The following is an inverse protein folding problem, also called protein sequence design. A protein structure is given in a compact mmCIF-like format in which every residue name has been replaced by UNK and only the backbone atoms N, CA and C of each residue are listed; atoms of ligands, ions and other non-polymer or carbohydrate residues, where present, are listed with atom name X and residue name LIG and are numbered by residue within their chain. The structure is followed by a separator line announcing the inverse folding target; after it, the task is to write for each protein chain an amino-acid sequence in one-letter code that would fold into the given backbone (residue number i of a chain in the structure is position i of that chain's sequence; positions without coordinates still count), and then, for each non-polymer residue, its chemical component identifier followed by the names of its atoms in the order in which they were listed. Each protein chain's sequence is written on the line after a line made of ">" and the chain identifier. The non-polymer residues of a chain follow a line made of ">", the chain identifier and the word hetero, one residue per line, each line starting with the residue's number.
data_IF_105257576818
#
_entry.id   IF_105257576818
#
_cell.length_a   1.000
_cell.length_b   1.000
_cell.length_c   1.000
_cell.angle_alpha   90.00
_cell.angle_beta   90.00
_cell.angle_gamma   90.00
#
_symmetry.space_group_name_H-M   'P 1'
#
loop_
_entity.id
_entity.type
_entity.pdbx_description
1 polymer ?
#
# COMPACT_ATOMS: atom_id res chain seq x y z
N UNK A 1 4.31 29.55 15.75
CA UNK A 1 4.92 28.31 15.71
C UNK A 1 5.23 28.19 17.55
N UNK A 2 4.82 26.44 17.77
CA UNK A 2 4.50 26.05 19.05
C UNK A 2 6.00 25.53 19.15
N UNK A 3 6.33 24.77 20.51
CA UNK A 3 7.43 24.23 20.78
C UNK A 3 7.93 22.96 19.70
N UNK A 4 6.74 22.28 19.72
CA UNK A 4 7.10 20.81 18.28
C UNK A 4 7.22 21.17 17.46
N UNK A 5 6.41 22.21 16.83
CA UNK A 5 6.77 22.91 15.43
C UNK A 5 8.28 22.98 15.29
N UNK A 6 8.74 23.94 15.75
CA UNK A 6 10.12 24.57 16.22
C UNK A 6 10.93 23.30 15.70
N UNK A 7 10.75 22.19 17.04
CA UNK A 7 11.97 21.17 16.89
C UNK A 7 11.95 19.97 15.75
N UNK A 8 10.42 20.03 15.34
CA UNK A 8 10.13 19.85 13.85
C UNK A 8 11.01 20.13 12.55
N UNK A 9 10.63 21.28 12.32
CA UNK A 9 11.25 22.10 11.41
C UNK A 9 12.67 22.38 11.50
N UNK A 10 13.67 22.30 12.69
CA UNK A 10 14.92 22.09 12.64
C UNK A 10 15.29 20.55 12.59
N UNK A 11 14.38 19.35 12.80
CA UNK A 11 15.02 18.26 12.05
C UNK A 11 14.70 17.54 10.71
N UNK A 12 13.36 18.36 10.57
CA UNK A 12 13.60 18.18 9.10
C UNK A 12 14.33 18.88 7.89
N UNK A 13 14.33 19.96 8.38
CA UNK A 13 15.82 21.04 7.66
C UNK A 13 17.45 20.44 7.82
N UNK A 14 17.49 19.75 8.98
CA UNK A 14 18.75 19.12 8.90
C UNK A 14 18.79 17.71 8.05
N UNK A 15 17.88 17.19 8.38
CA UNK A 15 17.41 15.79 7.19
C UNK A 15 17.34 15.88 5.94
N UNK A 16 16.78 16.68 5.66
CA UNK A 16 16.50 16.80 4.00
C UNK A 16 17.54 18.11 3.65
N UNK A 17 18.83 18.44 4.54
CA UNK A 17 19.34 19.54 3.63
C UNK A 17 18.84 21.13 3.62
N UNK A 18 17.86 21.66 3.63
CA UNK A 18 16.87 22.38 2.75
C UNK A 18 16.97 23.44 4.21
N UNK A 19 16.00 24.57 3.82
CA UNK A 19 15.96 25.76 4.62
C UNK A 19 14.69 26.64 4.76
N UNK A 20 14.18 27.01 5.33
CA UNK A 20 13.13 27.89 5.21
C UNK A 20 11.83 26.73 5.04
N UNK A 21 11.65 25.46 5.29
CA UNK A 21 10.73 25.04 5.45
C UNK A 21 9.06 25.29 6.49
N UNK A 22 8.33 25.44 5.50
CA UNK A 22 7.19 25.40 6.35
C UNK A 22 6.10 24.54 6.95
N UNK A 23 5.56 25.00 7.94
CA UNK A 23 4.34 23.59 9.16
C UNK A 23 3.64 22.91 8.14
N UNK A 24 3.45 23.50 7.00
CA UNK A 24 1.96 23.45 6.13
C UNK A 24 3.05 22.39 4.58
N UNK A 25 4.02 22.64 5.03
CA UNK A 25 4.98 22.00 3.66
C UNK A 25 4.53 20.44 3.92
N UNK A 26 4.75 19.70 2.54
CA UNK A 26 4.82 18.12 2.52
C UNK A 26 5.96 17.42 2.40
N UNK A 27 6.34 16.38 3.82
CA UNK A 27 7.61 15.98 3.55
C UNK A 27 8.24 14.95 2.24
N UNK A 28 7.42 14.89 1.80
CA UNK A 28 7.97 13.61 0.29
C UNK A 28 7.96 14.81 -0.68
N UNK A 29 6.89 15.55 -0.91
CA UNK A 29 7.01 16.83 -1.81
C UNK A 29 8.14 17.61 -2.20
N UNK A 30 8.92 17.67 -0.63
CA UNK A 30 10.28 18.73 -0.86
C UNK A 30 11.85 17.74 -0.67
N UNK A 31 11.45 16.32 -1.05
CA UNK A 31 12.59 15.45 -0.99
C UNK A 31 12.61 14.48 -0.19
N UNK A 32 11.53 14.48 0.61
CA UNK A 32 11.42 13.34 2.30
C UNK A 32 11.27 12.20 1.16
N UNK A 33 11.94 10.63 1.34
CA UNK A 33 11.65 9.35 1.09
C UNK A 33 11.87 8.84 2.21
N UNK A 34 11.40 7.35 2.03
CA UNK A 34 11.19 6.25 3.14
C UNK A 34 12.30 5.89 4.11
N UNK A 35 13.71 6.12 3.73
CA UNK A 35 14.62 6.13 4.80
C UNK A 35 15.14 7.44 5.57
N UNK A 36 14.89 8.41 4.71
CA UNK A 36 14.73 10.07 5.49
C UNK A 36 13.17 9.74 6.50
N UNK A 37 12.29 9.26 6.00
CA UNK A 37 11.39 8.95 6.73
C UNK A 37 11.54 8.34 8.15
N UNK A 38 11.70 7.07 8.18
CA UNK A 38 12.34 6.37 9.38
C UNK A 38 13.41 7.19 10.07
N UNK A 39 14.63 7.49 10.08
CA UNK A 39 15.26 8.34 9.95
C UNK A 39 14.81 9.79 11.17
N UNK A 40 13.73 10.39 10.18
CA UNK A 40 12.86 11.20 10.87
C UNK A 40 12.42 10.69 12.28
N UNK A 41 11.37 9.95 12.09
CA UNK A 41 10.88 9.12 13.37
C UNK A 41 11.97 8.68 14.03
N UNK A 42 13.14 8.16 14.56
CA UNK A 42 13.67 7.95 15.28
C UNK A 42 14.74 8.90 15.92
N UNK A 43 14.97 10.47 14.82
CA UNK A 43 15.67 11.65 15.23
C UNK A 43 14.41 12.10 16.11
N UNK A 44 12.99 12.64 16.00
CA UNK A 44 11.86 13.07 16.61
C UNK A 44 11.79 12.23 18.29
N UNK A 45 11.81 10.74 17.89
CA UNK A 45 11.95 10.05 19.22
C UNK A 45 13.24 10.13 20.90
N UNK A 46 14.69 10.63 19.89
CA UNK A 46 15.33 10.77 20.40
C UNK A 46 15.48 12.28 21.19
N UNK A 47 14.83 13.61 20.06
CA UNK A 47 15.19 14.89 20.51
C UNK A 47 13.81 15.03 21.73
N UNK A 48 12.57 14.31 21.64
CA UNK A 48 11.37 14.73 22.30
C UNK A 48 11.19 13.59 23.01
N UNK A 49 11.61 12.65 23.49
CA UNK A 49 11.15 11.96 23.93
C UNK A 49 10.45 10.69 23.78
N UNK A 50 9.47 11.43 22.72
CA UNK A 50 8.50 10.74 22.29
C UNK A 50 8.30 9.79 21.24
N UNK A 51 7.59 8.64 21.10
CA UNK A 51 7.62 7.85 20.05
C UNK A 51 6.46 8.63 19.07
N UNK A 52 6.86 8.59 17.62
CA UNK A 52 5.90 8.70 16.86
C UNK A 52 5.78 7.68 15.71
N UNK A 53 4.90 7.04 16.21
CA UNK A 53 4.52 5.76 14.70
C UNK A 53 5.33 6.37 13.60
N UNK A 54 5.39 5.99 12.33
CA UNK A 54 5.46 5.93 11.30
C UNK A 54 4.41 6.27 10.40
N UNK A 55 3.42 5.60 10.95
CA UNK A 55 2.12 5.55 10.44
C UNK A 55 1.34 6.86 10.57
N UNK A 56 2.10 8.17 11.82
CA UNK A 56 1.52 9.40 11.62
C UNK A 56 1.97 10.30 10.68
N UNK A 57 3.13 10.18 10.18
CA UNK A 57 4.01 10.84 9.28
C UNK A 57 3.16 10.58 7.58
N UNK A 58 2.54 9.40 7.62
CA UNK A 58 1.42 8.70 6.19
C UNK A 58 -0.03 9.36 6.45
N UNK A 59 -0.42 9.53 7.71
CA UNK A 59 -1.68 9.88 8.04
C UNK A 59 -1.74 11.56 7.66
N UNK A 60 -0.19 12.04 8.21
CA UNK A 60 -0.35 13.74 7.67
C UNK A 60 0.91 14.36 7.58
N UNK A 61 1.69 14.08 6.44
CA UNK A 61 3.01 14.46 6.23
C UNK A 61 3.48 15.92 6.23
N UNK A 62 2.56 16.86 6.72
CA UNK A 62 3.28 17.72 7.71
C UNK A 62 3.84 17.99 8.93
N UNK A 63 4.56 18.83 8.80
CA UNK A 63 5.00 19.79 10.63
C UNK A 63 3.83 19.79 11.07
N UNK A 64 2.62 20.24 10.97
CA UNK A 64 1.69 20.57 11.20
C UNK A 64 0.85 19.21 12.29
N UNK A 65 1.02 18.23 11.20
CA UNK A 65 -0.01 16.99 11.30
C UNK A 65 1.27 15.95 12.09
N UNK A 66 2.45 16.35 12.17
CA UNK A 66 3.43 15.39 13.21
C UNK A 66 3.44 16.20 14.42
N UNK A 67 3.21 17.35 14.83
CA UNK A 67 3.16 18.38 16.11
C UNK A 67 1.79 17.77 16.72
N UNK A 68 0.40 17.73 15.85
CA UNK A 68 -0.61 17.15 16.22
C UNK A 68 -0.50 16.09 17.04
N UNK A 69 -0.21 15.02 16.15
CA UNK A 69 -0.02 13.96 16.90
C UNK A 69 0.76 13.27 18.47
N UNK A 70 1.78 14.33 18.19
CA UNK A 70 2.44 14.28 19.82
C UNK A 70 2.02 14.42 20.34
N UNK A 71 1.22 16.07 20.40
CA UNK A 71 0.22 16.40 21.16
C UNK A 71 -0.98 15.74 21.73
N UNK A 72 -1.51 14.79 21.01
CA UNK A 72 -3.01 13.90 21.14
C UNK A 72 -1.73 12.74 21.41
N UNK A 73 -0.72 11.52 21.71
CA UNK A 73 -0.08 11.25 21.95
C UNK A 73 -0.15 9.92 20.93
N UNK A 74 -0.71 10.25 20.03
CA UNK A 74 -0.15 9.34 18.78
C UNK A 74 -1.59 8.64 18.58
N UNK A 75 -2.80 8.71 19.68
CA UNK A 75 -3.78 7.43 19.40
C UNK A 75 -4.32 7.27 18.03
N UNK A 76 -4.48 8.36 16.94
CA UNK A 76 -5.24 8.19 15.70
C UNK A 76 -4.11 8.14 14.63
N UNK A 77 -2.67 8.26 15.20
CA UNK A 77 -1.71 7.72 14.09
C UNK A 77 -1.42 6.28 13.53
N UNK A 78 -1.96 5.39 14.59
CA UNK A 78 -1.73 3.79 14.56
C UNK A 78 -2.96 3.33 13.46
N UNK A 79 -4.26 4.44 12.98
CA UNK A 79 -5.22 3.55 12.64
C UNK A 79 -5.05 2.52 11.23
N UNK A 80 -5.37 1.56 11.01
CA UNK A 80 -5.07 0.64 10.26
C UNK A 80 -5.52 1.05 8.77
N UNK A 81 -6.63 2.04 8.67
CA UNK A 81 -6.86 2.73 7.79
C UNK A 81 -6.67 4.34 7.45
N UNK A 82 -6.33 4.65 6.60
CA UNK A 82 -6.39 5.88 6.84
C UNK A 82 -7.06 6.48 5.54
N UNK A 83 -8.24 7.63 5.37
CA UNK A 83 -9.28 8.06 4.58
C UNK A 83 -7.54 9.07 3.87
N UNK A 84 -8.00 9.09 2.68
CA UNK A 84 -7.66 10.17 1.78
C UNK A 84 -8.41 11.03 0.75
N UNK A 85 -9.02 12.08 0.26
CA UNK A 85 -9.39 12.83 -0.81
C UNK A 85 -11.09 12.26 -0.05
N UNK A 86 -11.16 11.93 1.30
CA UNK A 86 -12.89 11.55 1.71
C UNK A 86 -13.89 12.07 1.11
N UNK A 87 -14.12 13.34 0.55
CA UNK A 87 -15.05 14.48 0.08
C UNK A 87 -15.22 13.71 -1.47
N UNK A 88 -14.60 12.98 -2.41
CA UNK A 88 -14.68 12.80 -3.89
C UNK A 88 -16.00 11.76 -4.04
N UNK A 89 -16.53 11.88 -4.97
CA UNK A 89 -18.18 11.40 -5.14
C UNK A 89 -17.89 9.54 -6.12
N UNK A 90 -16.64 9.40 -5.98
CA UNK A 90 -16.53 7.92 -6.90
C UNK A 90 -16.51 7.08 -5.74
N UNK A 91 -16.77 5.71 -6.25
CA UNK A 91 -16.24 5.05 -5.05
C UNK A 91 -15.14 4.57 -4.76
N UNK A 92 -14.86 4.37 -3.27
CA UNK A 92 -13.68 4.49 -2.88
C UNK A 92 -12.51 3.38 -3.37
N UNK A 93 -11.07 3.76 -3.56
CA UNK A 93 -9.91 2.65 -3.59
C UNK A 93 -9.72 2.30 -2.30
N UNK A 94 -9.56 1.36 -2.29
CA UNK A 94 -8.75 0.43 -0.81
C UNK A 94 -7.56 0.00 -1.82
N UNK A 95 -6.77 0.83 -0.85
CA UNK A 95 -5.09 0.40 -1.23
C UNK A 95 -4.24 -0.17 -0.02
N UNK A 96 -3.60 -1.27 -0.35
CA UNK A 96 -2.86 -1.72 0.21
C UNK A 96 -1.95 -1.74 0.01
N UNK A 97 -0.88 -1.20 1.00
CA UNK A 97 0.66 -1.06 0.38
C UNK A 97 1.43 -2.13 1.08
N UNK A 98 2.13 -3.06 0.58
CA UNK A 98 3.13 -4.04 0.90
C UNK A 98 4.95 -3.32 1.91
N UNK A 99 4.85 -2.68 1.95
CA UNK A 99 5.99 -1.89 2.43
C UNK A 99 6.32 -1.94 3.94
N UNK A 100 6.75 -2.35 4.51
CA UNK A 100 6.55 -2.83 6.00
C UNK A 100 8.20 -2.14 6.49
N UNK A 101 9.33 -0.98 5.65
CA UNK A 101 10.34 -0.60 6.20
C UNK A 101 10.25 0.81 6.00
N UNK A 102 9.39 1.40 4.80
CA UNK A 102 9.08 2.87 4.74
C UNK A 102 7.59 3.14 4.67
N UNK A 103 6.72 2.18 5.32
CA UNK A 103 5.41 2.48 5.50
C UNK A 103 4.46 2.64 4.27
N UNK A 104 4.76 2.76 3.78
CA UNK A 104 4.41 2.90 2.12
C UNK A 104 3.71 4.03 1.78
N UNK A 105 5.25 5.04 2.16
CA UNK A 105 4.81 6.61 1.74
C UNK A 105 4.54 6.87 0.62
N UNK A 106 4.61 6.07 -0.72
CA UNK A 106 4.13 6.24 -2.48
C UNK A 106 2.54 6.35 -1.88
N UNK A 107 2.11 5.28 -1.24
CA UNK A 107 0.72 5.49 -0.95
C UNK A 107 -0.37 6.69 -1.04
N UNK A 108 0.03 7.45 0.20
CA UNK A 108 -0.56 8.96 0.37
C UNK A 108 0.10 10.03 -1.45
N UNK A 109 1.30 9.71 -2.19
CA UNK A 109 1.32 10.56 -3.17
C UNK A 109 0.27 9.62 -4.56
N UNK A 110 0.33 8.25 -4.50
CA UNK A 110 -1.04 7.92 -5.11
C UNK A 110 -2.16 8.37 -4.92
N UNK A 111 -2.32 8.17 -4.03
CA UNK A 111 -3.74 8.62 -3.70
C UNK A 111 -4.36 9.74 -3.75
N UNK A 112 -3.57 11.31 -3.81
CA UNK A 112 -3.40 12.20 -4.45
C UNK A 112 -3.49 12.53 -5.67
N UNK A 113 -2.31 11.59 -6.84
CA UNK A 113 -2.43 11.67 -8.19
C UNK A 113 -3.37 11.32 -9.09
N UNK A 114 -4.64 10.79 -7.93
CA UNK A 114 -5.49 10.05 -8.30
C UNK A 114 -6.71 10.52 -8.41
N UNK A 115 -6.29 12.13 -8.12
CA UNK A 115 -7.05 12.95 -8.11
C UNK A 115 -8.23 13.13 -6.83
N UNK A 116 -8.32 14.19 -6.81
CA UNK A 116 -9.67 15.11 -5.34
C UNK A 116 -11.05 13.93 -5.65
N UNK A 117 -11.27 13.48 -6.90
CA UNK A 117 -12.98 13.22 -6.66
C UNK A 117 -12.70 11.75 -6.31
N UNK A 118 -11.46 11.21 -6.29
CA UNK A 118 -11.31 9.91 -5.85
C UNK A 118 -10.77 9.48 -4.46
N UNK A 119 -12.36 9.13 -3.78
CA UNK A 119 -11.51 8.67 -2.04
C UNK A 119 -10.97 7.54 -2.66
N UNK A 120 -9.62 7.74 -1.02
CA UNK A 120 -8.87 6.51 -1.13
C UNK A 120 -8.33 6.02 0.08
N UNK A 121 -8.32 4.87 0.46
CA UNK A 121 -8.51 4.16 2.22
C UNK A 121 -7.01 3.69 2.04
N UNK A 122 -6.34 3.90 2.62
CA UNK A 122 -5.11 3.54 2.41
C UNK A 122 -4.96 2.28 3.65
N UNK A 123 -4.42 1.33 3.61
CA UNK A 123 -4.84 -0.16 4.68
C UNK A 123 -3.28 -0.08 4.92
N UNK A 124 -2.43 -0.08 6.18
CA UNK A 124 -1.34 -0.67 6.57
C UNK A 124 -1.38 -1.81 7.00
N UNK A 125 -0.39 -2.75 6.18
CA UNK A 125 0.03 -3.82 6.59
C UNK A 125 0.50 -3.97 8.33
N UNK A 126 -0.40 -5.45 8.79
CA UNK A 126 0.12 -5.11 10.29
C UNK A 126 1.90 -5.32 10.27
N UNK A 127 2.10 -4.98 11.60
CA UNK A 127 3.21 -4.44 12.27
C UNK A 127 4.01 -3.20 11.99
N UNK A 128 3.22 -2.07 11.28
CA UNK A 128 3.92 -1.06 11.26
C UNK A 128 3.79 -0.27 12.01
N UNK A 129 2.62 -0.55 12.65
CA UNK A 129 2.03 0.63 14.07
C UNK A 129 2.67 0.31 15.04
N UNK A 130 3.26 -1.52 15.65
CA UNK A 130 3.47 -1.89 16.32
C UNK A 130 2.41 -3.03 16.84
N UNK A 131 1.16 -3.35 15.73
CA UNK A 131 0.11 -3.52 16.18
C UNK A 131 0.81 -5.73 15.78
N UNK A 132 0.31 -6.59 16.18
CA UNK A 132 0.50 -8.02 16.07
C UNK A 132 0.44 -8.42 14.16
N UNK A 133 0.80 -9.41 13.92
CA UNK A 133 1.49 -9.77 12.92
C UNK A 133 0.31 -11.28 12.93
N UNK A 134 -0.78 -11.44 12.38
CA UNK A 134 -1.34 -12.67 12.32
C UNK A 134 -0.45 -13.70 11.33
N UNK A 135 -0.78 -15.16 11.91
CA UNK A 135 -0.07 -16.09 10.62
C UNK A 135 -0.29 -16.44 9.67
N UNK A 136 -1.27 -15.63 9.44
CA UNK A 136 -1.61 -16.13 7.89
C UNK A 136 -2.56 -15.06 7.23
N UNK A 137 -2.35 -15.23 5.47
CA UNK A 137 -3.37 -13.92 4.80
C UNK A 137 -4.48 -13.84 5.22
N UNK A 138 -5.40 -15.10 5.61
CA UNK A 138 -6.16 -14.68 5.56
C UNK A 138 -6.90 -14.35 6.79
N UNK A 139 -6.15 -14.15 8.09
CA UNK A 139 -6.51 -13.43 8.74
C UNK A 139 -6.42 -12.48 8.97
N UNK A 140 -4.97 -12.14 8.20
CA UNK A 140 -4.63 -10.68 7.84
C UNK A 140 -5.96 -9.84 7.63
N UNK A 141 -6.48 -10.47 6.49
CA UNK A 141 -7.67 -10.19 5.54
C UNK A 141 -8.73 -9.68 6.06
N UNK A 142 -9.30 -10.88 7.13
CA UNK A 142 -9.67 -10.65 8.18
C UNK A 142 -10.27 -9.84 8.77
N UNK A 143 -9.15 -9.37 9.58
CA UNK A 143 -8.74 -8.09 10.60
C UNK A 143 -9.33 -6.86 9.72
N UNK A 144 -8.34 -6.61 8.13
CA UNK A 144 -7.77 -5.55 7.75
C UNK A 144 -9.27 -5.01 7.23
N UNK A 145 -10.39 -6.15 6.91
CA UNK A 145 -12.02 -6.33 6.37
C UNK A 145 -12.72 -5.20 7.92
N UNK A 146 -12.20 -5.99 8.89
CA UNK A 146 -12.93 -5.41 9.95
C UNK A 146 -12.72 -3.86 10.57
N UNK A 147 -11.77 -3.69 9.90
CA UNK A 147 -11.32 -1.85 10.23
C UNK A 147 -11.70 -1.09 9.30
N UNK A 148 -11.42 -1.90 7.71
CA UNK A 148 -12.30 -1.18 6.61
C UNK A 148 -13.85 -0.84 6.66
N UNK A 149 -14.62 -2.11 7.39
CA UNK A 149 -16.20 -1.73 7.24
C UNK A 149 -16.57 -1.10 8.87
N UNK A 150 -15.46 -0.66 9.69
CA UNK A 150 -15.70 0.60 10.74
C UNK A 150 -15.97 1.28 10.17
N UNK A 151 -15.31 1.76 8.86
CA UNK A 151 -15.30 3.37 7.98
C UNK A 151 -16.33 3.20 7.03
N UNK A 152 -16.41 1.96 6.13
CA UNK A 152 -17.62 1.79 5.43
C UNK A 152 -18.16 0.55 5.47
N UNK A 153 -19.19 0.72 5.88
CA UNK A 153 -19.80 -1.06 6.08
C UNK A 153 -19.81 -2.06 5.24
N UNK A 154 -20.74 -1.34 3.58
CA UNK A 154 -20.61 -1.96 2.57
C UNK A 154 -20.32 -1.40 1.18
N UNK A 155 -20.19 -2.34 0.33
CA UNK A 155 -19.65 -2.33 -0.86
C UNK A 155 -20.35 -1.47 -1.27
N UNK A 156 -20.52 -0.68 -2.94
CA UNK A 156 -18.99 -1.62 -3.49
C UNK A 156 -17.98 -1.21 -3.46
N UNK A 157 -16.72 -1.64 -3.23
CA UNK A 157 -15.01 -1.89 -2.98
C UNK A 157 -14.47 -2.19 -4.70
N UNK A 158 -13.79 -0.83 -4.53
CA UNK A 158 -12.30 -1.76 -5.27
C UNK A 158 -11.20 -1.82 -4.66
N UNK A 159 -10.54 -2.83 -4.36
CA UNK A 159 -9.41 -3.24 -3.86
C UNK A 159 -8.10 -3.36 -4.58
N UNK A 160 -7.37 -2.95 -3.79
CA UNK A 160 -6.30 -3.08 -4.66
C UNK A 160 -5.05 -2.70 -3.58
N UNK A 161 -3.54 -3.81 -4.13
CA UNK A 161 -2.52 -3.80 -3.20
C UNK A 161 -1.32 -3.71 -4.83
N UNK A 162 -0.17 -3.16 -3.13
CA UNK A 162 1.15 -3.59 -4.43
C UNK A 162 2.00 -4.46 -3.61
N UNK A 163 2.67 -5.11 -4.14
CA UNK A 163 3.82 -6.15 -3.57
C UNK A 163 3.02 -7.14 -2.80
N UNK A 164 3.75 -7.35 -1.62
CA UNK A 164 3.19 -7.62 -0.22
C UNK A 164 1.83 -7.71 -0.49
N UNK A 165 1.30 -6.22 -0.33
CA UNK A 165 -0.19 -5.99 0.06
C UNK A 165 -1.15 -6.90 -0.89
N UNK A 166 -0.92 -6.89 -2.09
CA UNK A 166 -1.30 -7.08 -3.52
C UNK A 166 -2.45 -8.70 -2.50
N UNK A 167 -1.92 -9.90 -1.88
CA UNK A 167 -1.66 -10.72 -1.80
C UNK A 167 -2.70 -10.52 -0.89
N UNK A 168 -2.94 -9.48 0.32
CA UNK A 168 -3.72 -9.24 1.51
C UNK A 168 -5.05 -8.39 0.11
N UNK A 169 -4.66 -7.83 -0.22
CA UNK A 169 -6.10 -7.31 -0.88
C UNK A 169 -7.14 -8.32 -1.91
N UNK A 170 -6.63 -9.34 -2.42
CA UNK A 170 -6.85 -10.35 -2.98
C UNK A 170 -7.70 -10.75 -1.87
N UNK A 171 -7.22 -11.50 -0.64
CA UNK A 171 -7.85 -12.12 0.27
C UNK A 171 -9.18 -11.84 0.68
N UNK A 172 -9.19 -10.10 0.92
CA UNK A 172 -9.78 -9.33 1.77
C UNK A 172 -11.18 -9.36 0.52
N UNK A 173 -10.86 -8.65 -0.83
CA UNK A 173 -11.66 -9.46 -1.87
C UNK A 173 -12.81 -10.33 -1.88
N UNK A 174 -12.20 -11.49 -1.82
CA UNK A 174 -12.44 -12.82 -1.80
C UNK A 174 -13.20 -13.15 -0.59
N UNK A 175 -12.83 -13.13 0.72
CA UNK A 175 -13.64 -12.69 1.39
C UNK A 175 -15.04 -11.79 1.42
N UNK A 176 -14.33 -10.87 1.07
CA UNK A 176 -15.72 -9.95 0.90
C UNK A 176 -17.07 -10.58 0.29
N UNK A 177 -16.75 -11.07 -0.85
CA UNK A 177 -17.39 -11.86 -2.00
C UNK A 177 -17.97 -13.04 -1.21
N UNK A 178 -17.23 -13.46 -0.82
CA UNK A 178 -17.78 -14.84 -0.39
C UNK A 178 -19.18 -14.25 0.71
N UNK A 179 -18.92 -13.06 1.51
CA UNK A 179 -20.14 -12.65 2.63
C UNK A 179 -21.41 -12.17 1.63
N UNK A 180 -21.45 -12.07 0.50
CA UNK A 180 -22.36 -11.56 -0.50
C UNK A 180 -22.26 -10.00 -0.88
N UNK A 181 -20.87 -9.21 0.13
CA UNK A 181 -20.83 -7.64 -0.47
C UNK A 181 -20.31 -7.79 -2.30
N UNK A 182 -20.35 -6.37 -2.52
CA UNK A 182 -20.02 -6.54 -3.73
C UNK A 182 -18.14 -5.75 -4.03
N UNK A 183 -17.59 -6.59 -4.65
CA UNK A 183 -16.01 -6.21 -5.38
C UNK A 183 -16.22 -5.92 -6.76
N UNK A 184 -16.29 -4.69 -6.92
CA UNK A 184 -16.44 -3.95 -8.80
C UNK A 184 -14.95 -4.37 -9.37
N UNK A 185 -13.65 -4.34 -8.39
CA UNK A 185 -12.79 -5.00 -9.04
C UNK A 185 -11.45 -4.91 -7.88
N UNK A 186 -10.65 -5.95 -8.46
CA UNK A 186 -9.28 -6.19 -7.47
C UNK A 186 -8.02 -5.81 -8.01
N UNK A 187 -7.35 -4.69 -8.26
CA UNK A 187 -6.07 -4.67 -8.59
C UNK A 187 -5.14 -4.89 -7.99
N UNK A 188 -3.90 -5.62 -8.51
CA UNK A 188 -2.91 -6.01 -8.33
C UNK A 188 -2.18 -5.40 -8.69
N UNK A 189 -0.80 -4.83 -8.08
CA UNK A 189 0.45 -3.97 -8.73
C UNK A 189 1.72 -5.02 -8.45
N UNK A 190 2.38 -5.24 -8.80
CA UNK A 190 3.72 -5.41 -8.59
C UNK A 190 3.67 -6.99 -8.07
N UNK A 191 2.88 -8.01 -8.51
CA UNK A 191 2.22 -8.76 -7.57
C UNK A 191 2.11 -10.66 -8.28
N UNK A 192 2.55 -11.67 -7.96
CA UNK A 192 2.17 -13.15 -8.68
C UNK A 192 1.29 -13.49 -7.75
N UNK A 193 0.47 -14.47 -8.33
CA UNK A 193 -0.54 -15.33 -7.81
C UNK A 193 -0.14 -16.73 -7.37
N UNK A 194 -0.51 -17.08 -5.87
CA UNK A 194 0.12 -17.88 -5.30
C UNK A 194 0.31 -19.34 -6.17
N UNK A 195 1.47 -20.20 -5.59
CA UNK A 195 1.85 -21.31 -6.23
C UNK A 195 1.30 -22.23 -5.54
N UNK A 196 0.50 -23.17 -6.32
CA UNK A 196 0.12 -24.90 -5.63
C UNK A 196 1.53 -25.52 -4.56
N UNK A 197 1.24 -26.08 -3.67
CA UNK A 197 2.57 -26.28 -2.65
C UNK A 197 2.64 -25.15 -1.63
N UNK A 198 2.18 -23.76 -1.59
CA UNK A 198 3.07 -22.93 -0.94
C UNK A 198 4.29 -22.63 -1.29
N UNK A 199 4.98 -23.19 -2.45
CA UNK A 199 6.59 -23.00 -2.83
C UNK A 199 6.29 -21.44 -3.30
N UNK A 200 6.35 -20.56 -3.07
CA UNK A 200 6.21 -18.87 -4.05
C UNK A 200 8.39 -18.96 -3.47
N UNK A 201 8.55 -19.22 -2.77
CA UNK A 201 9.98 -18.84 -2.80
C UNK A 201 10.74 -19.73 -3.34
N UNK A 202 11.37 -19.81 -4.64
CA UNK A 202 12.41 -19.77 -4.79
C UNK A 202 13.45 -19.44 -3.81
N UNK A 203 14.73 -19.49 -3.10
CA UNK A 203 15.06 -19.16 -1.67
C UNK A 203 15.37 -18.27 -1.51
N UNK A 204 15.39 -17.15 -2.38
CA UNK A 204 15.11 -15.78 -2.30
C UNK A 204 13.54 -15.07 -2.22
N UNK A 205 12.90 -15.69 -2.08
CA UNK A 205 11.70 -15.23 -1.90
C UNK A 205 11.25 -13.40 -1.30
N UNK A 206 12.03 -12.86 -1.85
CA UNK A 206 12.38 -11.51 -2.42
C UNK A 206 12.50 -11.31 -4.06
N UNK A 207 11.58 -10.75 -4.59
CA UNK A 207 11.70 -9.93 -5.50
C UNK A 207 13.00 -9.91 -6.09
N UNK A 208 13.93 -10.79 -6.93
CA UNK A 208 15.02 -10.50 -7.63
C UNK A 208 15.30 -9.39 -8.72
N UNK A 209 15.76 -8.39 -7.86
CA UNK A 209 16.32 -7.52 -8.50
C UNK A 209 17.51 -7.92 -9.97
N UNK A 210 16.96 -7.87 -11.02
CA UNK A 210 17.82 -8.27 -12.19
C UNK A 210 18.96 -7.18 -12.70
N UNK A 211 20.19 -7.70 -12.32
CA UNK A 211 21.23 -7.17 -12.81
C UNK A 211 21.50 -6.24 -14.67
N UNK A 212 21.90 -4.99 -14.92
CA UNK A 212 22.25 -5.04 -16.20
C UNK A 212 22.27 -6.19 -17.27
N UNK A 213 22.80 -7.54 -16.43
CA UNK A 213 23.08 -8.30 -16.97
C UNK A 213 22.11 -9.81 -17.22
N UNK A 214 21.12 -9.79 -16.14
CA UNK A 214 19.60 -10.06 -16.38
C UNK A 214 19.93 -11.58 -15.38
N UNK A 215 20.65 -11.04 -14.39
CA UNK A 215 21.29 -11.90 -13.07
C UNK A 215 20.56 -11.43 -12.00
N UNK A 216 19.90 -12.52 -11.32
CA UNK A 216 19.37 -11.84 -9.74
C UNK A 216 20.76 -11.73 -9.15
N UNK A 217 20.40 -10.09 -8.74
CA UNK A 217 20.62 -8.96 -7.83
C UNK A 217 20.12 -9.41 -6.09
N UNK A 218 20.83 -10.16 -4.81
CA UNK A 218 20.08 -10.52 -3.96
C UNK A 218 19.57 -8.71 -3.47
N UNK A 219 18.14 -8.68 -3.44
CA UNK A 219 17.68 -7.90 -2.54
C UNK A 219 18.81 -8.06 -0.80
N UNK A 220 18.66 -6.75 -0.08
CA UNK A 220 19.06 -6.83 1.42
C UNK A 220 19.34 -8.39 2.28
N UNK A 221 20.64 -8.25 2.90
CA UNK A 221 20.57 -9.73 3.43
C UNK A 221 19.54 -9.66 4.50
N UNK A 222 18.78 -11.06 4.39
CA UNK A 222 17.69 -11.62 5.63
C UNK A 222 18.46 -11.39 6.84
N UNK A 223 19.54 -11.08 6.89
CA UNK A 223 19.95 -10.76 8.79
C UNK A 223 19.32 -9.22 8.87
N UNK A 224 18.88 -8.82 8.04
CA UNK A 224 18.07 -7.40 8.67
C UNK A 224 16.46 -7.43 8.42
N UNK A 225 16.12 -8.18 8.47
CA UNK A 225 14.49 -8.27 8.67
C UNK A 225 14.09 -8.49 9.75
N UNK A 226 12.89 -7.64 10.43
CA UNK A 226 12.57 -7.65 11.21
C UNK A 226 11.63 -8.59 11.17
N UNK A 227 11.10 -9.25 12.86
CA UNK A 227 10.48 -10.24 12.88
C UNK A 227 8.63 -10.05 12.36
N UNK A 228 8.43 -9.10 11.95
CA UNK A 228 7.05 -9.00 11.20
C UNK A 228 7.21 -9.15 9.85
N UNK A 229 8.55 -8.81 9.15
CA UNK A 229 8.74 -8.98 7.81
C UNK A 229 8.86 -10.64 7.62
N UNK A 230 9.92 -11.55 8.50
CA UNK A 230 9.73 -12.97 9.01
C UNK A 230 8.60 -13.89 9.13
N UNK A 231 7.47 -13.08 9.60
CA UNK A 231 5.87 -13.29 9.68
C UNK A 231 4.93 -13.59 8.47
N UNK A 232 5.16 -12.44 7.83
CA UNK A 232 4.63 -11.66 6.59
C UNK A 232 5.61 -13.22 5.50
N UNK A 233 6.87 -12.97 5.57
CA UNK A 233 6.89 -13.93 4.69
C UNK A 233 6.34 -15.28 4.81
N UNK A 234 6.17 -15.94 6.20
CA UNK A 234 6.11 -17.32 6.27
C UNK A 234 4.17 -17.54 6.18
N UNK A 235 3.70 -16.30 5.63
CA UNK A 235 2.03 -16.67 5.68
C UNK A 235 1.99 -16.43 4.18
N UNK A 236 2.98 -15.91 3.29
CA UNK A 236 2.79 -15.28 1.82
C UNK A 236 3.09 -17.14 1.63
N UNK A 237 4.12 -17.69 2.22
CA UNK A 237 5.02 -18.97 1.33
C UNK A 237 3.95 -19.85 1.78
N UNK A 238 2.80 -19.73 2.99
CA UNK A 238 1.43 -20.90 2.93
C UNK A 238 0.55 -20.11 2.40
N UNK A 239 0.11 -19.59 2.06
CA UNK A 239 -0.62 -18.89 1.22
C UNK A 239 -0.82 -19.69 -0.50
N UNK A 240 -2.56 -20.62 -0.83
CA UNK A 240 -2.61 -21.16 -1.60
C UNK A 240 -3.61 -20.19 -2.42
N UNK A 241 -4.31 -19.10 -1.84
CA UNK A 241 -4.89 -18.73 -2.47
C UNK A 241 -6.75 -19.33 -3.11
N UNK A 242 -7.33 -18.70 -3.38
CA UNK A 242 -8.77 -19.39 -3.97
C UNK A 242 -9.31 -18.46 -5.14
N UNK A 243 -10.35 -19.56 -5.32
CA UNK A 243 -11.57 -18.28 -6.62
C UNK A 243 -12.05 -17.39 -5.83
N UNK A 244 -11.74 -16.02 -6.46
CA UNK A 244 -12.70 -15.03 -6.36
C UNK A 244 -13.63 -14.47 -7.54
N UNK A 245 -14.60 -14.48 -7.38
CA UNK A 245 -15.61 -14.26 -8.54
C UNK A 245 -15.68 -12.81 -9.00
N UNK A 246 -14.52 -12.01 -9.08
CA UNK A 246 -14.38 -10.65 -9.24
C UNK A 246 -13.63 -10.07 -10.19
N UNK A 247 -13.81 -9.23 -10.83
CA UNK A 247 -12.57 -9.06 -12.04
C UNK A 247 -11.45 -8.34 -11.61
N UNK A 248 -10.37 -9.31 -12.18
CA UNK A 248 -8.79 -8.96 -11.51
C UNK A 248 -8.42 -8.07 -12.28
N UNK A 249 -7.45 -6.60 -12.25
CA UNK A 249 -6.61 -5.81 -13.22
C UNK A 249 -5.46 -6.47 -12.48
N UNK A 250 -4.36 -6.77 -13.54
CA UNK A 250 -2.74 -6.99 -13.15
C UNK A 250 -1.62 -5.89 -13.67
N UNK A 251 -1.28 -5.18 -12.95
CA UNK A 251 -0.29 -4.25 -13.47
C UNK A 251 1.06 -4.63 -12.88
N UNK A 252 2.24 -4.42 -13.87
CA UNK A 252 3.45 -4.90 -14.11
C UNK A 252 4.44 -4.31 -14.08
N UNK A 253 5.65 -4.01 -14.07
CA UNK A 253 6.54 -2.91 -14.27
C UNK A 253 6.54 -3.59 -15.66
N UNK A 254 7.67 -2.95 -16.89
CA UNK A 254 8.14 -3.58 -17.76
C UNK A 254 9.44 -4.46 -17.44
N UNK A 255 9.93 -3.77 -16.67
CA UNK A 255 11.71 -4.42 -16.01
C UNK A 255 11.70 -5.90 -15.17
N UNK A 256 10.20 -5.97 -14.88
CA UNK A 256 10.10 -6.91 -13.57
C UNK A 256 8.97 -7.77 -14.03
N UNK A 257 8.68 -7.86 -15.53
CA UNK A 257 7.20 -8.33 -15.62
C UNK A 257 7.29 -10.20 -15.78
N UNK A 258 6.46 -10.90 -15.32
CA UNK A 258 5.94 -12.50 -15.36
C UNK A 258 6.00 -11.99 -16.64
N UNK A 259 6.46 -13.36 -17.20
CA UNK A 259 6.33 -13.75 -18.92
C UNK A 259 5.26 -13.76 -18.69
N UNK A 260 4.26 -14.54 -17.81
CA UNK A 260 2.89 -14.78 -18.22
C UNK A 260 2.13 -12.99 -17.72
N UNK A 261 1.29 -12.31 -18.65
CA UNK A 261 0.81 -11.24 -19.02
C UNK A 261 -0.22 -11.19 -17.40
N UNK A 262 -0.83 -12.22 -17.04
CA UNK A 262 -1.48 -12.54 -16.05
C UNK A 262 -0.76 -12.59 -14.70
N UNK A 263 0.41 -12.36 -14.55
CA UNK A 263 1.20 -13.54 -13.51
C UNK A 263 0.72 -14.26 -12.64
N UNK A 264 -0.42 -15.30 -13.76
CA UNK A 264 -1.15 -16.19 -12.69
C UNK A 264 -2.21 -16.36 -12.24
N UNK A 265 -2.97 -14.60 -12.12
CA UNK A 265 -3.86 -14.50 -11.17
C UNK A 265 -5.15 -14.82 -12.03
N UNK A 266 -5.31 -14.87 -13.92
CA UNK A 266 -6.37 -15.66 -13.89
C UNK A 266 -7.17 -16.72 -13.52
N UNK A 267 -6.40 -17.77 -13.22
CA UNK A 267 -7.18 -19.14 -12.61
C UNK A 267 -8.01 -18.78 -10.94
N UNK A 268 -7.94 -17.78 -10.79
CA UNK A 268 -8.39 -17.26 -9.49
C UNK A 268 -9.71 -16.48 -9.71
N UNK A 269 -9.51 -15.68 -10.94
CA UNK A 269 -10.48 -14.52 -11.01
C UNK A 269 -11.59 -14.94 -12.19
N UNK A 270 -12.98 -14.13 -12.13
CA UNK A 270 -13.96 -14.45 -12.76
C UNK A 270 -12.97 -14.01 -14.34
N UNK A 271 -12.72 -12.74 -14.27
CA UNK A 271 -12.19 -12.02 -15.65
C UNK A 271 -10.92 -11.69 -15.41
N UNK A 272 -10.21 -10.63 -16.05
CA UNK A 272 -8.87 -10.30 -16.20
C UNK A 272 -8.67 -9.06 -16.70
N UNK A 273 -7.92 -8.37 -16.66
CA UNK A 273 -7.14 -7.38 -17.72
C UNK A 273 -5.62 -7.05 -17.10
N UNK A 274 -4.77 -7.13 -18.18
CA UNK A 274 -3.48 -6.79 -17.78
C UNK A 274 -2.91 -5.69 -18.61
N UNK A 275 -1.73 -5.36 -17.60
CA UNK A 275 -0.75 -3.37 -18.29
C UNK A 275 0.36 -3.75 -17.78
N UNK A 276 1.26 -3.72 -18.72
CA UNK A 276 2.56 -3.10 -18.44
C UNK A 276 3.18 -1.73 -18.24
N UNK A 277 3.51 -1.06 -17.79
CA UNK A 277 3.78 -0.18 -17.38
C UNK A 277 5.55 0.23 -17.09
N UNK A 278 5.88 1.36 -17.73
CA UNK A 278 7.69 1.16 -17.91
C UNK A 278 8.03 1.27 -15.93
N UNK A 279 9.28 0.88 -16.44
CA UNK A 279 9.85 0.84 -14.98
C UNK A 279 10.24 -0.82 -14.50
N UNK A 280 10.81 -0.47 -13.58
CA UNK A 280 10.99 -1.49 -12.50
C UNK A 280 10.18 -1.48 -10.82
N UNK A 281 10.25 -2.26 -9.89
CA UNK A 281 9.17 -2.30 -9.55
C UNK A 281 9.29 -0.96 -7.83
N UNK A 282 10.44 -0.23 -7.75
CA UNK A 282 10.69 1.10 -7.34
C UNK A 282 10.26 2.46 -8.36
N UNK A 283 11.12 1.85 -8.94
CA UNK A 283 10.36 3.51 -10.27
C UNK A 283 9.36 3.47 -10.68
N UNK A 284 8.12 2.48 -10.57
CA UNK A 284 6.78 1.82 -10.93
C UNK A 284 5.99 3.46 -10.33
N UNK A 285 6.51 2.79 -8.80
CA UNK A 285 5.67 3.76 -7.73
C UNK A 285 6.57 4.93 -7.50
N UNK A 286 7.48 5.67 -8.21
CA UNK A 286 8.08 6.44 -7.95
C UNK A 286 8.33 7.64 -9.18
N UNK A 287 8.77 7.03 -10.04
CA UNK A 287 9.20 7.82 -11.54
C UNK A 287 8.09 8.08 -12.11
N UNK A 288 7.35 6.76 -12.23
CA UNK A 288 6.36 6.49 -13.15
C UNK A 288 4.52 6.56 -12.49
N UNK A 289 4.58 7.43 -11.32
CA UNK A 289 3.64 7.26 -10.57
C UNK A 289 2.60 7.85 -11.44
N UNK A 290 2.78 8.90 -11.88
CA UNK A 290 1.50 9.26 -13.24
C UNK A 290 0.93 8.60 -13.72
N UNK A 291 1.63 7.38 -14.71
CA UNK A 291 1.10 6.52 -15.90
C UNK A 291 0.57 5.74 -14.66
N UNK A 292 1.15 5.00 -13.41
CA UNK A 292 0.33 4.41 -12.61
C UNK A 292 -1.40 4.89 -12.78
N UNK A 293 -1.26 5.96 -12.05
CA UNK A 293 -2.28 6.79 -11.43
C UNK A 293 -3.32 6.79 -12.42
N UNK A 294 -3.29 7.39 -13.82
CA UNK A 294 -3.57 7.28 -14.73
C UNK A 294 -4.25 5.74 -15.27
N UNK A 295 -3.71 4.91 -15.31
CA UNK A 295 -4.17 3.42 -16.24
C UNK A 295 -4.83 2.97 -14.87
N UNK A 296 -4.93 3.16 -13.11
CA UNK A 296 -5.75 2.76 -12.48
C UNK A 296 -7.27 3.82 -12.22
N UNK A 297 -7.34 4.80 -12.50
CA UNK A 297 -8.03 5.91 -13.06
C UNK A 297 -9.59 4.98 -13.70
N UNK A 298 -8.63 4.94 -15.12
CA UNK A 298 -8.71 4.37 -16.35
C UNK A 298 -9.34 2.66 -15.75
N UNK A 299 -8.84 2.31 -15.36
CA UNK A 299 -9.24 0.57 -14.73
C UNK A 299 -10.59 1.07 -13.80
N UNK A 300 -10.37 1.72 -12.94
CA UNK A 300 -11.47 1.57 -11.88
C UNK A 300 -12.60 2.46 -12.67
N UNK A 301 -12.43 3.10 -13.46
CA UNK A 301 -13.83 3.25 -13.82
C UNK A 301 -14.09 2.89 -15.15
N UNK A 302 -13.57 1.66 -15.02
CA UNK A 302 -14.45 1.02 -16.77
C UNK A 302 -14.86 -0.35 -15.29
N UNK A 303 -14.28 -0.85 -14.36
CA UNK A 303 -15.10 -1.90 -13.89
C UNK A 303 -16.34 -1.38 -13.21
N UNK A 304 -16.42 -0.39 -12.39
CA UNK A 304 -17.64 0.51 -11.60
C UNK A 304 -18.34 0.86 -12.39
N UNK A 305 -18.43 1.14 -14.02
CA UNK A 305 -19.17 1.37 -15.22
C UNK A 305 -19.85 0.42 -15.94
N UNK A 306 -19.27 -0.68 -15.93
CA UNK A 306 -19.00 -1.40 -16.76
C UNK A 306 -20.54 -2.55 -15.62
N UNK A 307 -20.17 -2.59 -14.98
CA UNK A 307 -21.68 -3.30 -13.41
C UNK A 307 -22.83 -2.81 -13.18
N UNK A 308 -22.53 -0.80 -13.17
CA UNK A 308 -23.77 -0.25 -13.33
C UNK A 308 -24.42 -0.48 -14.56
N UNK A 309 -24.36 -0.65 -15.53
CA UNK A 309 -24.65 -0.99 -16.71
C UNK A 309 -25.17 -1.94 -16.89
N UNK A 310 -24.56 -3.32 -16.41
CA UNK A 310 -25.10 -4.62 -16.07
C UNK A 310 -26.57 -4.56 -14.75
N UNK A 311 -26.33 -3.99 -14.00
CA UNK A 311 -27.07 -3.70 -13.22
C UNK A 311 -28.60 -2.88 -13.46
N UNK A 312 -28.30 -1.48 -14.28
CA UNK A 312 -29.54 -1.85 -15.10
C UNK A 312 -30.37 -2.43 -15.93
N UNK A 313 -29.43 -3.23 -16.40
CA UNK A 313 -30.36 -4.02 -17.67
C UNK A 313 -31.16 -4.93 -17.30
N UNK A 314 -30.89 -5.62 -15.71
CA UNK A 314 -31.30 -6.88 -15.05
C UNK A 314 -32.78 -6.25 -14.07
#
# INVERSE_FOLDING_TARGET
>A
RDMFEGVLVRVWEDLLGIRGIGVHDHFFEIGGHSLLAARLVDTIERETGLAVPLTALFADDTIDGLARALREGAGDAGAPVVPVNAGGARVPFVFLHGDFQAGGFYSRALARALGDDQPTLIVHPHGLAGDAVPDTIEAMAADRIGALQAIRPTGPYVIGGHCNGALVAFEMARQLVARGEEVDAVVLIESRAPRPGGAQADAAGAYVKLDAAGRPAPLLPVSRATDAELRYTRAIDRYEGGRCDAHVVVIQAHEWRDPAPDAGWSRFARSWEGHVLPGDHVTLITRHLADLARTLRDAIARATGALREESRRA
#
